data_IF_434576966038
#
_entry.id   IF_434576966038
#
_cell.length_a   1.000
_cell.length_b   1.000
_cell.length_c   1.000
_cell.angle_alpha   90.00
_cell.angle_beta   90.00
_cell.angle_gamma   90.00
#
_symmetry.space_group_name_H-M   'P 1'
#
loop_
_entity.id
_entity.type
_entity.pdbx_description
1 polymer ?
#
# COMPACT_ATOMS: atom_id res chain seq x y z
N UNK A 1 -4.38 17.16 10.74
CA UNK A 1 -5.92 16.42 11.30
C UNK A 1 -5.74 15.44 11.98
N UNK A 2 -4.75 14.47 12.10
CA UNK A 2 -4.35 13.31 12.23
C UNK A 2 -3.84 12.67 13.61
N UNK A 3 -2.64 14.07 13.81
CA UNK A 3 -1.80 14.36 14.89
C UNK A 3 -2.96 14.72 16.13
N UNK A 4 -3.88 15.32 15.73
CA UNK A 4 -4.92 15.47 17.08
C UNK A 4 -5.62 14.70 17.53
N UNK A 5 -6.06 13.88 16.68
CA UNK A 5 -6.71 12.11 16.86
C UNK A 5 -5.77 10.80 17.84
N UNK A 6 -4.75 11.42 17.33
CA UNK A 6 -3.56 10.15 18.01
C UNK A 6 -3.28 10.61 19.56
N UNK A 7 -3.28 12.38 20.20
CA UNK A 7 -3.25 12.77 21.15
C UNK A 7 -4.51 13.17 21.79
N UNK A 8 -5.64 12.53 21.67
CA UNK A 8 -6.94 12.39 21.56
C UNK A 8 -7.00 11.18 21.99
N UNK A 9 -6.11 10.41 21.28
CA UNK A 9 -6.47 8.84 22.20
C UNK A 9 -5.89 8.14 23.26
N UNK A 10 -4.26 8.86 23.05
CA UNK A 10 -3.26 8.82 24.18
C UNK A 10 -4.17 9.62 25.17
N UNK A 11 -5.14 10.51 25.49
CA UNK A 11 -5.34 11.35 26.51
C UNK A 11 -6.47 10.20 27.15
N UNK A 12 -7.30 9.34 26.29
CA UNK A 12 -8.44 8.41 26.41
C UNK A 12 -7.48 7.26 27.37
N UNK A 13 -6.21 7.07 26.70
CA UNK A 13 -5.66 5.71 26.98
C UNK A 13 -4.96 6.29 28.48
N UNK A 14 -4.70 7.41 28.68
CA UNK A 14 -4.13 7.90 30.04
C UNK A 14 -5.36 7.93 30.85
N UNK A 15 -5.97 8.26 30.98
CA UNK A 15 -7.49 8.47 31.63
C UNK A 15 -8.18 6.76 31.79
N UNK A 16 -8.32 6.13 31.19
CA UNK A 16 -8.42 4.54 31.24
C UNK A 16 -7.45 3.90 32.44
N UNK A 17 -5.99 3.79 31.83
CA UNK A 17 -5.05 3.41 32.62
C UNK A 17 -4.89 3.87 34.23
N UNK A 18 -5.60 5.51 34.43
CA UNK A 18 -5.83 6.22 35.58
C UNK A 18 -6.53 5.39 36.42
N UNK A 19 -7.83 5.27 35.87
CA UNK A 19 -9.40 4.48 36.48
C UNK A 19 -8.89 2.99 36.77
N UNK A 20 -8.20 1.95 36.09
CA UNK A 20 -8.24 0.98 36.07
C UNK A 20 -7.40 1.02 37.70
N UNK A 21 -6.31 1.88 37.95
CA UNK A 21 -5.47 1.49 39.16
C UNK A 21 -6.45 2.03 40.47
N UNK A 22 -7.57 2.48 40.41
CA UNK A 22 -8.39 3.28 41.71
C UNK A 22 -8.52 2.37 42.35
N UNK A 23 -8.70 2.37 43.85
CA UNK A 23 -9.07 1.68 44.86
C UNK A 23 -10.68 1.37 44.69
N UNK A 24 -11.10 0.12 45.00
CA UNK A 24 -12.79 0.14 44.93
C UNK A 24 -13.82 -0.59 43.83
N UNK A 25 -12.91 -0.93 42.82
CA UNK A 25 -13.29 -0.92 41.87
C UNK A 25 -13.94 -2.77 42.03
N UNK A 26 -14.68 -3.32 41.51
CA UNK A 26 -14.92 -4.93 41.44
C UNK A 26 -14.36 -5.70 40.18
N UNK A 27 -13.74 -7.05 39.79
CA UNK A 27 -13.53 -7.30 38.73
C UNK A 27 -13.83 -6.79 37.98
N UNK A 28 -15.03 -7.47 37.42
CA UNK A 28 -15.81 -6.98 36.22
C UNK A 28 -16.17 -5.44 35.68
N UNK A 29 -15.62 -4.69 36.84
CA UNK A 29 -15.54 -3.11 36.23
C UNK A 29 -13.90 -3.28 35.77
N UNK A 30 -12.95 -3.85 36.28
CA UNK A 30 -11.30 -3.82 35.85
C UNK A 30 -11.32 -4.69 34.40
N UNK A 31 -11.96 -5.84 34.48
CA UNK A 31 -12.25 -6.39 33.15
C UNK A 31 -12.43 -5.24 31.79
N UNK A 32 -13.82 -4.58 32.15
CA UNK A 32 -14.35 -3.55 31.45
C UNK A 32 -13.05 -2.68 30.73
N UNK A 33 -12.61 -2.28 32.02
CA UNK A 33 -11.80 -1.04 31.58
C UNK A 33 -10.87 -1.79 30.89
N UNK A 34 -10.06 -3.14 31.32
CA UNK A 34 -9.07 -3.89 30.55
C UNK A 34 -9.31 -3.67 28.74
N UNK A 35 -10.41 -4.17 28.68
CA UNK A 35 -11.13 -4.18 27.32
C UNK A 35 -10.94 -3.37 26.23
N UNK A 36 -11.23 -2.28 27.05
CA UNK A 36 -11.88 -0.98 26.50
C UNK A 36 -10.07 -0.28 26.38
N UNK A 37 -9.01 -0.38 27.28
CA UNK A 37 -7.47 -0.50 26.85
C UNK A 37 -6.80 -1.00 25.64
N UNK A 38 -7.55 -2.38 25.68
CA UNK A 38 -7.29 -2.89 24.20
C UNK A 38 -7.63 -2.81 23.14
N UNK A 39 -8.78 -1.96 23.33
CA UNK A 39 -9.63 -1.26 21.89
C UNK A 39 -9.00 -0.45 21.49
N UNK A 40 -8.81 0.34 22.59
CA UNK A 40 -8.22 2.02 21.83
C UNK A 40 -6.71 1.88 21.82
N UNK A 41 -6.03 0.71 22.64
CA UNK A 41 -4.90 0.44 21.66
C UNK A 41 -4.68 -0.12 20.05
N UNK A 42 -5.76 -0.72 20.01
CA UNK A 42 -5.45 -1.29 18.47
C UNK A 42 -6.28 -0.31 17.81
N UNK A 43 -7.02 0.49 18.11
CA UNK A 43 -7.37 2.05 17.50
C UNK A 43 -5.66 2.93 17.14
N UNK A 44 -5.29 2.92 18.53
CA UNK A 44 -4.23 3.88 18.42
C UNK A 44 -2.93 3.39 17.57
N UNK A 45 -2.85 2.06 17.22
CA UNK A 45 -1.87 1.00 16.29
C UNK A 45 -2.25 0.88 14.66
N UNK A 46 -3.33 1.61 14.61
CA UNK A 46 -4.17 1.63 13.68
C UNK A 46 -4.20 2.87 12.38
N UNK A 47 -4.22 4.05 13.43
CA UNK A 47 -3.99 5.33 13.35
C UNK A 47 -2.06 5.68 13.35
N UNK A 48 -1.89 4.90 14.00
CA UNK A 48 0.11 5.39 13.78
C UNK A 48 0.48 4.60 12.28
N UNK A 49 -0.11 3.63 11.94
CA UNK A 49 -0.08 2.98 10.75
C UNK A 49 -0.41 3.85 9.38
N UNK A 50 -1.91 4.06 10.05
CA UNK A 50 -2.32 4.98 8.69
C UNK A 50 -1.19 6.26 8.46
N UNK A 51 -0.97 6.91 9.44
CA UNK A 51 0.00 8.02 9.32
C UNK A 51 1.37 8.36 9.10
N UNK A 52 1.93 6.32 9.38
CA UNK A 52 3.23 6.64 8.96
C UNK A 52 3.75 6.99 7.63
N UNK A 53 4.88 7.06 7.62
CA UNK A 53 5.62 7.32 6.78
C UNK A 53 5.55 6.10 5.42
N UNK A 54 5.55 6.42 4.34
CA UNK A 54 5.95 4.73 3.62
C UNK A 54 7.07 4.38 3.64
N UNK A 55 8.00 4.80 4.03
CA UNK A 55 9.71 4.36 4.15
C UNK A 55 9.39 3.48 5.49
N UNK A 56 8.92 3.79 6.28
CA UNK A 56 8.33 3.11 7.91
C UNK A 56 7.55 1.91 7.82
N UNK A 57 6.65 2.39 6.75
CA UNK A 57 5.77 0.87 6.26
C UNK A 57 6.36 -0.02 5.62
N UNK A 58 7.16 0.07 4.87
CA UNK A 58 8.47 -0.91 3.81
C UNK A 58 8.95 -1.77 4.97
N UNK A 59 9.73 -0.56 6.12
CA UNK A 59 10.75 -1.32 7.01
C UNK A 59 10.06 -2.39 7.54
N UNK A 60 8.79 -1.85 8.25
CA UNK A 60 7.62 -2.56 9.11
C UNK A 60 7.35 -3.75 8.39
N UNK A 61 6.89 -3.76 7.15
CA UNK A 61 6.87 -5.02 6.38
C UNK A 61 7.80 -5.83 6.27
N UNK A 62 9.34 -5.67 5.83
CA UNK A 62 10.05 -6.39 5.73
C UNK A 62 10.66 -7.35 7.76
N UNK A 63 10.30 -6.42 8.79
CA UNK A 63 10.87 -6.95 9.69
C UNK A 63 9.82 -7.96 10.15
N UNK A 64 8.55 -7.86 9.99
CA UNK A 64 7.51 -8.92 9.85
C UNK A 64 7.76 -9.84 9.06
N UNK A 65 7.78 -9.61 7.90
CA UNK A 65 8.67 -10.98 7.14
C UNK A 65 9.82 -12.09 7.61
N UNK A 66 10.32 -11.16 8.30
CA UNK A 66 11.51 -11.26 8.95
C UNK A 66 11.04 -12.15 10.49
N UNK A 67 10.36 -12.15 11.06
CA UNK A 67 9.40 -12.62 11.72
C UNK A 67 8.83 -13.78 11.82
N UNK A 68 7.98 -13.86 10.92
CA UNK A 68 7.46 -15.05 9.93
C UNK A 68 8.32 -15.94 9.63
N UNK A 69 9.50 -15.65 9.18
CA UNK A 69 10.43 -16.87 8.53
C UNK A 69 10.90 -17.18 9.85
N UNK A 70 11.42 -16.62 11.27
CA UNK A 70 12.03 -16.77 12.38
C UNK A 70 11.00 -18.29 12.80
N UNK A 71 9.54 -18.27 12.83
CA UNK A 71 8.19 -18.91 13.19
C UNK A 71 8.06 -20.26 12.35
N UNK A 72 8.89 -19.99 10.72
CA UNK A 72 8.73 -20.83 10.17
C UNK A 72 7.77 -21.32 9.08
N UNK A 73 6.72 -20.15 9.51
CA UNK A 73 5.60 -19.85 8.55
C UNK A 73 5.78 -19.71 6.83
N UNK A 74 4.82 -19.21 5.73
CA UNK A 74 4.76 -19.67 4.48
C UNK A 74 4.44 -17.78 4.85
N UNK A 75 5.93 -17.46 3.70
CA UNK A 75 6.08 -16.19 3.79
C UNK A 75 6.01 -15.59 2.71
N UNK A 76 5.37 -16.37 1.77
CA UNK A 76 5.36 -16.16 0.34
C UNK A 76 4.80 -14.44 -0.21
N UNK A 77 3.23 -15.30 0.47
CA UNK A 77 2.36 -13.98 0.68
C UNK A 77 2.84 -12.31 0.74
N UNK A 78 3.52 -12.16 1.67
CA UNK A 78 4.17 -11.28 2.42
C UNK A 78 5.38 -10.63 1.47
N UNK A 79 6.39 -11.27 0.84
CA UNK A 79 7.51 -11.45 -0.37
C UNK A 79 6.97 -10.81 -1.40
N UNK A 80 5.61 -11.21 -1.84
CA UNK A 80 4.95 -11.00 -3.00
C UNK A 80 4.25 -8.98 -2.59
N UNK A 81 4.11 -8.93 -1.76
CA UNK A 81 3.56 -7.84 -1.08
C UNK A 81 4.64 -6.38 -1.25
N UNK A 82 5.77 -6.84 -0.55
CA UNK A 82 7.03 -6.13 -0.61
C UNK A 82 7.50 -5.39 -1.81
N UNK A 83 7.76 -6.62 -2.50
CA UNK A 83 7.99 -6.70 -4.22
C UNK A 83 7.52 -5.85 -5.20
N UNK A 84 6.15 -6.31 -4.49
CA UNK A 84 4.91 -5.24 -5.11
C UNK A 84 5.16 -4.17 -5.40
N UNK A 85 5.18 -3.30 -4.09
CA UNK A 85 5.32 -2.14 -3.54
C UNK A 85 6.04 -1.64 -4.11
N UNK A 86 7.40 -2.34 -3.89
CA UNK A 86 8.80 -1.91 -4.28
C UNK A 86 8.72 -1.23 -6.20
N UNK A 87 8.57 -2.40 -6.84
CA UNK A 87 8.09 -2.46 -8.20
C UNK A 87 7.69 -1.52 -8.84
N UNK A 88 5.66 -1.05 -7.99
CA UNK A 88 5.54 -0.32 -8.73
C UNK A 88 5.76 1.20 -8.29
N UNK A 89 6.57 1.43 -6.76
CA UNK A 89 6.87 2.75 -7.09
C UNK A 89 8.46 2.96 -7.83
N UNK A 90 9.14 1.97 -8.28
CA UNK A 90 10.16 1.92 -9.12
C UNK A 90 9.63 2.51 -10.53
N UNK A 91 8.46 1.88 -11.42
CA UNK A 91 8.07 2.18 -12.28
C UNK A 91 7.34 3.28 -12.90
N UNK A 92 6.51 3.60 -11.60
CA UNK A 92 6.07 4.93 -11.56
C UNK A 92 6.38 6.01 -12.47
N UNK A 93 7.65 6.34 -12.26
CA UNK A 93 8.14 7.58 -12.64
C UNK A 93 7.97 7.11 -14.31
N UNK A 94 8.92 5.73 -15.14
CA UNK A 94 8.45 5.68 -16.07
C UNK A 94 7.35 5.70 -17.07
N UNK A 95 6.16 5.54 -16.17
CA UNK A 95 4.54 5.51 -16.50
C UNK A 95 4.50 6.94 -16.61
N UNK A 96 5.01 7.78 -15.70
CA UNK A 96 4.34 9.30 -15.95
C UNK A 96 5.38 10.14 -17.06
N UNK A 97 6.68 9.74 -17.13
CA UNK A 97 7.50 10.22 -18.21
C UNK A 97 6.64 10.17 -19.59
N UNK A 98 5.76 9.77 -20.32
CA UNK A 98 4.80 9.79 -21.10
C UNK A 98 3.69 10.61 -21.32
N UNK A 99 3.54 11.48 -20.25
CA UNK A 99 2.42 12.49 -20.26
C UNK A 99 2.95 12.80 -21.21
N UNK A 100 1.60 13.41 -22.53
CA UNK A 100 1.82 14.23 -23.72
C UNK A 100 0.48 15.25 -23.56
N UNK A 101 0.73 16.37 -24.52
CA UNK A 101 -0.04 17.53 -24.70
C UNK A 101 -1.04 17.21 -25.09
N UNK A 102 -2.67 17.40 -25.31
CA UNK A 102 -3.45 17.32 -26.41
C UNK A 102 -4.39 18.41 -25.95
N UNK A 103 -4.15 19.59 -26.98
CA UNK A 103 -4.68 20.58 -27.05
C UNK A 103 -4.33 21.98 -25.75
N UNK A 104 -2.96 21.88 -25.42
CA UNK A 104 -2.68 22.58 -24.01
C UNK A 104 -2.60 22.00 -23.09
N UNK A 105 -3.56 20.58 -22.94
CA UNK A 105 -4.05 19.95 -21.67
C UNK A 105 -2.96 18.85 -21.72
N UNK A 106 -2.22 18.75 -20.18
CA UNK A 106 -1.42 17.02 -20.38
C UNK A 106 -2.45 16.21 -19.92
N UNK A 107 -2.06 15.27 -20.94
CA UNK A 107 -3.02 13.57 -20.91
C UNK A 107 -2.22 12.69 -20.54
N UNK A 108 -2.59 11.44 -19.56
CA UNK A 108 -1.27 10.50 -19.34
C UNK A 108 -2.08 9.59 -20.64
N UNK A 109 -1.53 9.13 -21.67
CA UNK A 109 -2.09 8.07 -21.93
C UNK A 109 -2.36 6.64 -21.27
N UNK A 110 -1.55 6.46 -20.26
CA UNK A 110 -1.26 5.37 -19.29
C UNK A 110 -2.01 5.93 -18.02
N UNK A 111 -3.17 7.10 -17.87
CA UNK A 111 -3.46 7.64 -16.88
C UNK A 111 -4.73 6.26 -16.03
N UNK A 112 -5.36 5.38 -16.79
CA UNK A 112 -5.51 3.93 -16.47
C UNK A 112 -4.28 3.18 -15.39
N UNK A 113 -3.21 3.44 -15.95
CA UNK A 113 -2.27 2.27 -15.75
C UNK A 113 -1.34 3.12 -13.93
N UNK A 114 -1.71 4.51 -14.26
CA UNK A 114 -1.28 5.29 -12.90
C UNK A 114 -2.27 4.95 -12.13
N UNK A 115 -3.42 5.57 -12.60
CA UNK A 115 -4.64 5.31 -11.36
C UNK A 115 -4.62 3.94 -10.61
N UNK A 116 -4.47 3.02 -11.59
CA UNK A 116 -4.33 1.84 -11.05
C UNK A 116 -3.26 1.29 -10.20
N UNK A 117 -1.98 1.90 -10.58
CA UNK A 117 -0.84 1.73 -9.87
C UNK A 117 -0.69 2.69 -8.07
N UNK A 118 -1.75 3.45 -8.58
CA UNK A 118 -1.53 4.37 -6.86
C UNK A 118 -2.37 3.73 -6.03
N UNK A 119 -4.00 3.36 -6.47
CA UNK A 119 -4.33 2.23 -5.79
C UNK A 119 -4.20 1.09 -5.22
N UNK A 120 -3.14 0.43 -5.87
CA UNK A 120 -2.36 -0.58 -5.64
C UNK A 120 -1.14 -0.18 -4.05
N UNK A 121 -0.65 0.76 -4.39
CA UNK A 121 -0.26 1.27 -3.19
C UNK A 121 -1.01 1.51 -2.30
N UNK A 122 -1.84 2.12 -2.60
CA UNK A 122 -2.97 2.45 -1.35
C UNK A 122 -3.58 1.11 -0.85
N UNK A 123 -3.75 0.23 -1.22
CA UNK A 123 -4.23 -1.21 -0.48
C UNK A 123 -3.27 -1.96 0.29
N UNK A 124 -1.56 -1.65 -0.42
CA UNK A 124 -0.48 -2.33 0.26
C UNK A 124 -0.68 -1.35 1.58
N UNK A 125 -0.81 0.19 1.63
CA UNK A 125 -0.76 1.00 3.28
C UNK A 125 -1.67 0.37 3.62
N UNK A 126 -2.89 0.18 3.66
CA UNK A 126 -4.19 0.11 3.98
C UNK A 126 -4.42 -1.40 4.68
N UNK A 127 -3.41 -2.04 4.45
CA UNK A 127 -3.43 -3.74 4.65
C UNK A 127 -2.98 -3.33 6.07
N UNK A 128 -4.13 -3.58 7.02
CA UNK A 128 -3.65 -3.66 8.41
C UNK A 128 -2.88 -5.09 8.65
N UNK A 129 -1.60 -5.47 9.50
CA UNK A 129 -0.76 -6.24 9.72
C UNK A 129 -1.29 -7.57 9.94
N UNK A 130 -2.52 -7.60 9.63
CA UNK A 130 -3.47 -9.04 10.06
C UNK A 130 -4.11 -9.24 8.93
N UNK A 131 -4.16 -8.34 7.98
CA UNK A 131 -5.36 -8.66 6.43
C UNK A 131 -4.36 -9.28 5.45
N UNK A 132 -4.64 -9.93 4.81
CA UNK A 132 -3.44 -10.98 2.96
C UNK A 132 -4.05 -9.34 2.34
N UNK A 133 -3.20 -8.91 1.29
CA UNK A 133 -3.56 -8.02 0.13
C UNK A 133 -4.35 -8.92 -0.77
N UNK A 134 -5.56 -8.64 -0.88
CA UNK A 134 -5.83 -9.64 -2.37
C UNK A 134 -5.12 -8.58 -3.63
N UNK A 135 -4.55 -9.82 -4.71
CA UNK A 135 -3.72 -9.02 -5.72
C UNK A 135 -4.71 -8.77 -7.07
N UNK A 136 -4.63 -7.57 -7.70
CA UNK A 136 -5.59 -7.58 -8.34
C UNK A 136 -5.72 -9.09 -9.39
N UNK A 137 -7.11 -8.91 -10.29
CA UNK A 137 -7.13 -10.64 -11.17
C UNK A 137 -6.41 -10.00 -12.31
N UNK A 138 -6.45 -11.46 -12.88
CA UNK A 138 -5.59 -10.82 -14.75
C UNK A 138 -6.52 -10.28 -15.29
N UNK A 139 -7.52 -10.19 -15.31
CA UNK A 139 -8.39 -9.17 -16.11
C UNK A 139 -8.35 -7.48 -15.49
N UNK A 140 -8.78 -7.34 -14.38
CA UNK A 140 -7.84 -6.13 -13.88
C UNK A 140 -6.50 -5.51 -14.39
N UNK A 141 -5.80 -6.64 -14.33
CA UNK A 141 -4.50 -6.37 -15.00
C UNK A 141 -4.29 -5.97 -16.12
N UNK A 142 -4.86 -6.67 -17.34
CA UNK A 142 -5.05 -6.98 -18.56
C UNK A 142 -5.99 -5.31 -19.17
N UNK A 143 -7.00 -4.76 -18.37
CA UNK A 143 -7.78 -3.30 -18.40
C UNK A 143 -6.27 -2.56 -18.37
N UNK A 144 -5.98 -2.46 -17.09
CA UNK A 144 -5.21 -1.41 -16.42
C UNK A 144 -4.21 -1.11 -17.41
N UNK A 145 -3.57 -1.94 -18.03
CA UNK A 145 -2.52 -2.36 -19.29
C UNK A 145 -2.45 -2.27 -20.70
N UNK A 146 -3.58 -2.04 -20.68
CA UNK A 146 -4.28 -2.47 -22.01
C UNK A 146 -3.70 -0.97 -22.99
N UNK A 147 -3.94 0.51 -23.00
CA UNK A 147 -2.97 1.46 -23.38
C UNK A 147 -1.29 0.77 -24.21
N UNK A 148 -0.86 0.34 -22.72
CA UNK A 148 0.64 0.00 -23.22
C UNK A 148 0.54 -1.05 -24.00
N UNK A 149 -0.10 -2.15 -23.77
CA UNK A 149 -0.19 -3.52 -24.71
C UNK A 149 -0.65 -3.20 -26.22
N UNK A 150 -1.56 -2.36 -26.33
CA UNK A 150 -2.21 -2.31 -28.03
C UNK A 150 -2.03 -1.01 -28.50
N UNK A 151 -1.41 -0.35 -28.13
CA UNK A 151 -1.05 1.04 -28.80
C UNK A 151 0.67 0.84 -28.19
N UNK A 152 0.93 1.42 -26.99
CA UNK A 152 2.31 1.96 -26.79
C UNK A 152 3.61 0.96 -27.38
N UNK A 153 3.50 -0.25 -26.37
CA UNK A 153 4.27 -1.49 -27.22
C UNK A 153 4.15 -1.51 -28.72
N UNK A 154 3.51 -1.97 -29.30
CA UNK A 154 3.40 -2.38 -30.45
C UNK A 154 3.54 -0.74 -31.60
N UNK A 155 4.39 0.24 -30.64
CA UNK A 155 4.33 1.09 -31.69
C UNK A 155 3.56 2.37 -32.33
N UNK A 156 2.19 2.60 -32.04
CA UNK A 156 1.15 2.81 -32.78
C UNK A 156 0.82 4.14 -32.62
N UNK A 157 1.53 4.84 -31.83
CA UNK A 157 1.85 6.04 -31.58
C UNK A 157 3.05 6.70 -32.25
N UNK A 158 3.59 7.69 -32.80
CA UNK A 158 4.66 7.21 -33.77
C UNK A 158 5.09 9.24 -32.94
N UNK A 159 4.30 10.08 -32.11
CA UNK A 159 4.52 11.04 -31.49
C UNK A 159 4.91 10.49 -30.36
N UNK A 160 5.12 9.65 -29.49
CA UNK A 160 5.47 9.07 -28.59
C UNK A 160 6.54 8.57 -28.68
N UNK A 161 8.25 9.70 -28.62
CA UNK A 161 9.58 8.84 -28.73
C UNK A 161 10.10 8.64 -27.23
N UNK A 162 9.14 9.10 -26.19
CA UNK A 162 9.74 8.82 -24.99
C UNK A 162 9.66 7.28 -24.43
N UNK A 163 8.17 6.58 -25.13
CA UNK A 163 8.21 4.96 -25.10
C UNK A 163 9.04 4.53 -26.35
N UNK A 164 10.01 4.84 -26.83
CA UNK A 164 10.83 4.38 -27.73
C UNK A 164 12.03 4.39 -27.02
N UNK A 165 12.21 4.33 -25.71
CA UNK A 165 13.32 4.00 -25.39
C UNK A 165 13.66 2.76 -24.56
N UNK A 166 14.36 2.02 -24.64
CA UNK A 166 14.20 0.76 -24.57
C UNK A 166 14.07 0.77 -22.58
N UNK A 167 14.21 1.33 -22.13
CA UNK A 167 14.00 1.14 -20.28
C UNK A 167 13.24 1.43 -19.92
N UNK A 168 12.30 2.48 -20.40
CA UNK A 168 10.88 2.68 -20.42
C UNK A 168 9.99 1.49 -20.22
N UNK A 169 9.99 0.84 -21.82
CA UNK A 169 9.66 -0.66 -22.38
C UNK A 169 9.70 -1.25 -20.97
N UNK A 170 11.00 -1.55 -21.01
CA UNK A 170 11.29 -2.82 -20.30
C UNK A 170 11.02 -2.49 -19.05
N UNK A 171 10.90 -1.10 -18.13
CA UNK A 171 10.36 -1.07 -16.39
C UNK A 171 9.05 -0.94 -16.73
N UNK A 172 7.92 -1.13 -17.50
CA UNK A 172 6.47 -1.36 -17.60
C UNK A 172 6.36 -2.75 -17.81
N UNK A 173 6.79 -3.34 -19.03
CA UNK A 173 6.71 -4.56 -19.32
C UNK A 173 6.88 -5.75 -17.92
N UNK A 174 8.33 -5.36 -17.00
CA UNK A 174 8.45 -5.95 -15.92
C UNK A 174 7.50 -5.56 -14.92
N UNK A 175 7.17 -5.04 -14.73
CA UNK A 175 5.44 -4.57 -13.82
C UNK A 175 4.09 -5.43 -14.53
N UNK A 176 3.81 -5.55 -15.20
CA UNK A 176 2.92 -6.01 -16.03
C UNK A 176 3.14 -7.51 -15.39
N UNK A 177 3.64 -8.26 -16.42
CA UNK A 177 4.55 -9.45 -15.85
C UNK A 177 4.54 -9.95 -14.34
N UNK A 178 5.34 -9.00 -13.81
CA UNK A 178 5.26 -9.26 -12.14
C UNK A 178 3.59 -9.39 -11.80
N UNK A 179 2.38 -8.53 -12.61
CA UNK A 179 1.34 -8.73 -12.00
C UNK A 179 0.75 -9.88 -12.09
N UNK A 180 0.84 -9.77 -13.49
CA UNK A 180 0.22 -11.52 -13.91
C UNK A 180 1.18 -12.39 -13.17
N UNK A 181 2.17 -12.93 -12.90
CA UNK A 181 2.34 -13.51 -11.94
C UNK A 181 2.12 -13.73 -10.49
N UNK A 182 1.65 -12.70 -9.91
CA UNK A 182 0.80 -12.76 -8.72
C UNK A 182 -0.70 -12.90 -8.64
N UNK A 183 -1.38 -12.83 -10.22
CA UNK A 183 -3.03 -12.93 -10.60
C UNK A 183 -3.05 -14.95 -10.98
#
# INVERSE_FOLDING_TARGET
MDKKILLYIDKVLTNLRSHIQREGLNNRERDKLELRIEVFEEIRKAFEWKTSKEENKQSKRIFQLAKSREQGLDVKHQLNEINLYSKIREVIPYIMAVSYKINMEEKHLTEDLLNFCEKQLEIIDHSSYKNKVCFPSKKEVEEAFKCYTERIKPNKIPTLKIYKQPEVNKKIEELYKFFLSLS
#
